data_IF_248636306857
#
_entry.id   IF_248636306857
#
_cell.length_a   1.000
_cell.length_b   1.000
_cell.length_c   1.000
_cell.angle_alpha   90.00
_cell.angle_beta   90.00
_cell.angle_gamma   90.00
#
_symmetry.space_group_name_H-M   'P 1'
#
loop_
_entity.id
_entity.type
_entity.pdbx_description
1 polymer ?
#
# COMPACT_ATOMS: atom_id res chain seq x y z
N UNK A 1 41.59 26.17 -44.02
CA UNK A 1 41.24 27.09 -43.95
C UNK A 1 39.87 27.40 -43.43
N UNK A 2 39.48 28.17 -42.47
CA UNK A 2 39.87 29.02 -42.10
C UNK A 2 39.53 28.61 -39.84
N UNK A 3 40.18 28.09 -39.00
CA UNK A 3 40.87 29.25 -38.01
C UNK A 3 39.93 30.49 -37.38
N UNK A 4 39.42 30.56 -35.54
CA UNK A 4 40.11 30.13 -34.84
C UNK A 4 38.83 31.07 -33.79
N UNK A 5 38.52 30.22 -32.55
CA UNK A 5 38.90 30.03 -31.68
C UNK A 5 38.85 31.82 -30.61
N UNK A 6 38.18 32.03 -30.25
CA UNK A 6 38.08 33.17 -28.77
C UNK A 6 37.29 32.26 -27.44
N UNK A 7 38.08 31.94 -26.59
CA UNK A 7 37.58 31.77 -25.22
C UNK A 7 37.50 33.60 -24.73
N UNK A 8 36.29 33.51 -23.38
CA UNK A 8 35.85 34.46 -22.56
C UNK A 8 35.34 34.25 -21.58
N UNK A 9 34.51 33.82 -20.83
CA UNK A 9 34.59 34.31 -19.28
C UNK A 9 33.75 35.10 -19.23
N UNK A 10 32.84 35.33 -18.30
CA UNK A 10 32.35 34.76 -16.66
C UNK A 10 31.16 35.05 -16.83
N UNK A 11 30.78 33.61 -15.93
CA UNK A 11 30.17 33.13 -14.45
C UNK A 11 29.10 34.78 -14.19
N UNK A 12 27.66 34.06 -14.16
CA UNK A 12 26.84 33.66 -12.53
C UNK A 12 26.49 32.36 -12.58
N UNK A 13 26.98 31.59 -12.02
CA UNK A 13 26.51 31.38 -11.00
C UNK A 13 25.74 29.84 -11.63
N UNK A 14 26.76 28.46 -11.17
CA UNK A 14 26.47 27.49 -11.32
C UNK A 14 25.63 26.57 -9.49
N UNK A 15 24.97 25.58 -9.72
CA UNK A 15 25.79 24.47 -9.77
C UNK A 15 24.84 23.34 -10.65
N UNK A 16 24.83 22.92 -12.00
CA UNK A 16 24.05 21.46 -12.68
C UNK A 16 25.51 20.75 -12.50
N UNK A 17 25.10 20.32 -11.79
CA UNK A 17 26.34 19.07 -11.64
C UNK A 17 25.53 17.54 -12.50
N UNK A 18 26.48 17.51 -13.43
CA UNK A 18 26.03 16.89 -14.82
C UNK A 18 26.73 14.92 -14.29
N UNK A 19 25.81 14.17 -13.31
CA UNK A 19 26.03 12.99 -13.32
C UNK A 19 25.23 12.53 -14.67
N UNK A 20 25.68 11.58 -15.39
CA UNK A 20 24.96 11.35 -16.81
C UNK A 20 23.38 10.63 -16.01
N UNK A 21 22.63 10.53 -16.88
CA UNK A 21 21.27 10.06 -16.64
C UNK A 21 21.65 8.63 -17.66
N UNK A 22 21.60 7.61 -16.68
CA UNK A 22 21.50 6.42 -16.67
C UNK A 22 19.82 5.90 -16.94
N UNK A 23 19.50 5.37 -18.03
CA UNK A 23 18.05 5.48 -18.15
C UNK A 23 17.64 4.47 -16.85
N UNK A 24 17.04 4.80 -16.33
CA UNK A 24 16.44 4.34 -14.49
C UNK A 24 15.44 3.44 -15.45
N UNK A 25 15.79 1.83 -15.28
CA UNK A 25 14.42 0.93 -16.19
C UNK A 25 13.97 0.81 -14.78
N UNK A 26 12.25 1.34 -14.92
CA UNK A 26 11.11 1.56 -14.11
C UNK A 26 10.71 0.65 -13.59
N UNK A 27 11.16 -0.86 -13.67
CA UNK A 27 10.96 -1.73 -13.60
C UNK A 27 11.13 -2.06 -12.09
N UNK A 28 11.43 -0.88 -11.20
CA UNK A 28 11.45 -2.02 -9.69
C UNK A 28 10.66 -0.85 -8.71
N UNK A 29 9.71 -0.11 -9.13
CA UNK A 29 8.97 0.49 -8.31
C UNK A 29 7.49 -0.06 -7.95
N UNK A 30 6.68 -1.16 -8.56
CA UNK A 30 5.66 -1.57 -8.20
C UNK A 30 6.22 -3.13 -7.51
N UNK A 31 6.64 -3.13 -6.36
CA UNK A 31 6.92 -4.40 -5.58
C UNK A 31 6.10 -4.55 -4.27
N UNK A 32 5.72 -6.02 -3.96
CA UNK A 32 4.94 -5.86 -2.64
C UNK A 32 5.74 -5.14 -1.47
N UNK A 33 5.08 -4.77 -0.75
CA UNK A 33 5.96 -4.09 0.97
C UNK A 33 6.65 -4.91 1.53
N UNK A 34 6.25 -5.74 1.65
CA UNK A 34 6.69 -7.22 2.55
C UNK A 34 6.62 -8.70 1.95
N UNK A 35 7.43 -9.28 2.11
CA UNK A 35 7.91 -10.61 1.65
C UNK A 35 6.76 -11.62 1.61
N UNK A 36 5.88 -11.96 0.78
CA UNK A 36 5.04 -12.71 0.47
C UNK A 36 5.14 -14.48 0.72
N UNK A 37 6.62 -14.73 0.33
CA UNK A 37 6.84 -16.12 0.98
C UNK A 37 7.33 -16.13 2.21
N UNK A 38 7.43 -15.52 3.09
CA UNK A 38 8.16 -15.88 4.06
C UNK A 38 7.06 -16.56 4.90
N UNK A 39 7.96 -17.41 5.79
CA UNK A 39 6.88 -18.44 6.79
C UNK A 39 5.77 -17.21 7.55
N UNK A 40 4.50 -17.74 7.87
CA UNK A 40 3.54 -17.21 8.57
C UNK A 40 3.33 -16.02 7.76
N UNK A 41 3.47 -15.59 6.60
CA UNK A 41 3.23 -14.13 6.27
C UNK A 41 1.62 -14.37 5.66
N UNK A 42 0.51 -13.37 6.58
CA UNK A 42 -0.71 -13.00 6.25
C UNK A 42 -0.65 -12.29 4.99
N UNK A 43 -0.68 -13.07 3.84
CA UNK A 43 -0.90 -12.18 2.20
C UNK A 43 -2.64 -12.08 2.25
N UNK A 44 -3.03 -10.90 1.67
CA UNK A 44 -4.33 -10.33 1.78
C UNK A 44 -4.70 -10.90 0.26
N UNK A 45 -6.21 -11.57 -0.03
CA UNK A 45 -6.76 -11.63 -1.31
C UNK A 45 -6.40 -11.14 -2.53
N UNK A 46 -6.45 -11.48 -3.44
CA UNK A 46 -5.83 -10.58 -5.13
C UNK A 46 -6.97 -10.36 -5.37
N UNK A 47 -7.31 -9.46 -6.09
CA UNK A 47 -8.67 -8.61 -7.28
C UNK A 47 -8.87 -9.80 -8.26
N UNK A 48 -10.04 -10.45 -8.27
CA UNK A 48 -10.58 -10.74 -9.50
C UNK A 48 -10.29 -10.20 -10.45
N UNK A 49 -10.03 -10.47 -12.30
CA UNK A 49 -10.26 -9.86 -13.16
C UNK A 49 -11.34 -9.04 -13.28
N UNK A 50 -12.92 -9.33 -13.07
CA UNK A 50 -13.92 -8.20 -13.43
C UNK A 50 -13.29 -6.98 -12.18
N UNK A 51 -13.14 -7.90 -10.97
CA UNK A 51 -12.38 -6.32 -10.11
C UNK A 51 -11.12 -5.66 -10.64
N UNK A 52 -10.44 -5.88 -11.26
CA UNK A 52 -9.41 -5.31 -11.68
C UNK A 52 -10.07 -3.95 -12.94
N UNK A 53 -10.85 -5.04 -14.01
CA UNK A 53 -11.57 -4.24 -14.61
C UNK A 53 -12.24 -2.89 -14.39
N UNK A 54 -13.00 -2.81 -13.40
CA UNK A 54 -13.65 -1.69 -12.63
C UNK A 54 -13.07 -0.79 -11.72
N UNK A 55 -11.45 -1.48 -10.91
CA UNK A 55 -11.36 -0.23 -9.88
C UNK A 55 -9.75 -0.07 -10.27
N UNK A 56 -9.09 -0.92 -11.48
CA UNK A 56 -7.52 -0.61 -11.44
C UNK A 56 -7.98 0.52 -13.20
N UNK A 57 -8.17 1.68 -12.21
CA UNK A 57 -8.38 2.52 -13.79
C UNK A 57 -6.89 3.13 -14.34
N UNK A 58 -6.05 2.76 -13.58
CA UNK A 58 -4.95 3.04 -13.97
C UNK A 58 -4.00 2.17 -14.61
N UNK A 59 -4.52 1.13 -15.15
CA UNK A 59 -3.68 -0.75 -14.84
C UNK A 59 -2.52 -0.56 -14.51
N UNK A 60 -2.44 -0.50 -13.99
CA UNK A 60 -1.32 -0.94 -13.01
C UNK A 60 -1.13 -2.47 -12.03
N UNK A 61 0.00 -2.87 -12.41
CA UNK A 61 0.39 -4.27 -11.93
C UNK A 61 -0.24 -4.87 -10.58
N UNK A 62 -0.97 -6.07 -10.58
CA UNK A 62 -1.23 -6.28 -9.72
C UNK A 62 -0.26 -7.08 -8.40
N UNK A 63 0.25 -6.29 -7.32
CA UNK A 63 0.74 -6.33 -6.29
C UNK A 63 0.97 -7.33 -5.06
N UNK A 64 1.46 -8.44 -4.30
CA UNK A 64 0.96 -9.07 -2.96
C UNK A 64 0.64 -8.11 -1.78
N UNK A 65 -0.45 -8.09 -1.46
CA UNK A 65 -0.76 -7.10 0.10
C UNK A 65 -0.16 -7.56 1.08
N UNK A 66 1.07 -7.52 1.65
CA UNK A 66 1.10 -8.59 3.08
C UNK A 66 1.00 -8.03 4.18
N UNK A 67 0.33 -8.43 5.54
CA UNK A 67 0.20 -7.31 6.56
C UNK A 67 1.57 -7.02 7.31
N UNK A 68 1.77 -6.47 8.30
CA UNK A 68 2.77 -6.00 8.06
C UNK A 68 3.43 -6.90 9.28
N UNK A 69 4.25 -7.87 9.23
CA UNK A 69 4.94 -9.04 9.94
C UNK A 69 5.14 -8.38 11.35
N UNK A 70 5.12 -7.00 11.74
CA UNK A 70 5.33 -6.95 13.24
C UNK A 70 3.40 -6.92 14.04
N UNK A 71 2.63 -6.05 13.13
CA UNK A 71 1.48 -6.61 13.36
C UNK A 71 0.84 -8.32 13.24
N UNK A 72 1.22 -8.86 12.28
CA UNK A 72 0.55 -10.34 11.71
C UNK A 72 0.87 -11.24 12.40
N UNK A 73 2.01 -11.38 13.12
CA UNK A 73 2.55 -12.30 14.44
C UNK A 73 1.78 -11.94 15.34
N UNK A 74 1.11 -11.38 15.71
CA UNK A 74 0.59 -11.03 16.82
C UNK A 74 -1.02 -11.11 16.88
N UNK A 75 -1.26 -11.49 15.18
CA UNK A 75 -2.75 -12.27 15.46
C UNK A 75 -2.93 -13.37 15.40
N UNK A 76 -3.81 -13.98 16.48
CA UNK A 76 -4.75 -15.24 16.68
C UNK A 76 -5.29 -15.21 15.12
N UNK A 77 -5.50 -17.06 14.82
CA UNK A 77 -6.24 -17.53 13.56
C UNK A 77 -7.80 -16.66 13.25
N UNK A 78 -8.38 -16.48 14.15
CA UNK A 78 -9.61 -15.84 13.80
C UNK A 78 -9.74 -14.17 13.55
N UNK A 79 -8.52 -14.14 14.22
CA UNK A 79 -8.21 -12.41 13.76
C UNK A 79 -7.50 -11.96 12.39
N UNK A 80 -6.80 -13.41 12.08
CA UNK A 80 -6.11 -13.22 10.42
C UNK A 80 -6.90 -12.98 9.83
N UNK A 81 -8.22 -14.19 10.14
CA UNK A 81 -9.51 -14.23 9.37
C UNK A 81 -10.63 -12.61 9.25
N UNK A 82 -10.59 -12.32 10.19
CA UNK A 82 -11.45 -10.87 10.48
C UNK A 82 -10.44 -10.11 9.44
N UNK A 83 -8.93 -9.70 9.59
CA UNK A 83 -8.48 -8.92 9.16
C UNK A 83 -8.82 -8.72 7.25
N UNK A 84 -9.14 -10.14 6.93
CA UNK A 84 -8.82 -10.40 5.44
C UNK A 84 -10.72 -9.87 5.11
N UNK A 85 -11.56 -10.68 5.77
CA UNK A 85 -12.77 -10.45 5.96
C UNK A 85 -13.29 -9.02 5.10
N UNK A 86 -12.38 -8.15 6.59
CA UNK A 86 -12.56 -6.32 6.48
C UNK A 86 -11.66 -6.31 5.11
N UNK A 87 -10.73 -6.48 4.93
CA UNK A 87 -9.49 -6.13 3.69
C UNK A 87 -10.79 -6.42 2.39
N UNK A 88 -11.35 -7.59 2.25
CA UNK A 88 -12.54 -7.68 1.15
C UNK A 88 -13.57 -7.31 0.87
N UNK A 89 -13.82 -6.73 2.55
CA UNK A 89 -15.45 -5.54 2.19
C UNK A 89 -14.88 -4.34 1.90
N UNK A 90 -13.51 -3.39 2.47
CA UNK A 90 -13.00 -2.21 1.92
C UNK A 90 -12.89 -2.13 0.23
N UNK A 91 -12.11 -3.53 0.48
CA UNK A 91 -11.68 -3.05 -1.83
C UNK A 91 -13.01 -3.53 -2.28
N UNK A 92 -14.33 -4.10 -1.68
CA UNK A 92 -15.50 -4.32 -2.62
C UNK A 92 -15.02 -5.62 -3.69
N UNK A 93 -14.66 -6.52 -2.76
CA UNK A 93 -14.16 -8.03 -3.41
C UNK A 93 -15.24 -8.49 -3.11
N UNK A 94 -15.96 -8.50 -2.43
CA UNK A 94 -17.46 -9.21 -1.94
C UNK A 94 -18.66 -9.22 -3.18
N UNK A 95 -19.50 -10.11 -2.45
CA UNK A 95 -20.79 -9.77 -3.89
C UNK A 95 -21.69 -8.72 -3.34
N UNK A 96 -21.32 -8.30 -2.37
CA UNK A 96 -22.91 -7.30 -2.04
C UNK A 96 -21.76 -5.62 -2.70
N UNK A 97 -22.47 -4.68 -3.04
CA UNK A 97 -22.50 -3.50 -3.52
C UNK A 97 -22.23 -2.47 -2.57
N UNK A 98 -21.28 -2.54 -1.86
CA UNK A 98 -20.35 -1.81 -1.03
C UNK A 98 -18.74 -1.82 -0.40
N UNK A 99 -18.65 -0.67 -0.17
CA UNK A 99 -16.80 -0.33 0.63
C UNK A 99 -17.16 -0.36 2.40
N UNK A 100 -17.90 -0.80 2.94
CA UNK A 100 -18.27 -1.06 4.39
C UNK A 100 -18.30 -1.97 5.30
N UNK A 101 -17.81 -2.36 6.43
CA UNK A 101 -17.96 -3.64 7.50
C UNK A 101 -18.39 -3.32 8.34
N UNK A 102 -18.88 -4.10 9.37
CA UNK A 102 -19.15 -4.29 10.23
C UNK A 102 -18.69 -5.48 10.98
N UNK A 103 -18.00 -5.12 11.93
CA UNK A 103 -16.97 -6.20 12.48
C UNK A 103 -17.86 -6.79 14.31
N UNK A 104 -18.40 -7.71 14.06
CA UNK A 104 -19.99 -8.07 15.06
C UNK A 104 -19.41 -9.19 15.96
N UNK A 105 -18.11 -9.12 16.23
CA UNK A 105 -17.59 -10.75 16.92
C UNK A 105 -17.83 -10.22 18.10
N UNK A 106 -17.61 -11.35 19.04
CA UNK A 106 -18.10 -11.13 20.33
C UNK A 106 -16.79 -9.91 21.31
N UNK A 107 -17.40 -9.70 22.33
CA UNK A 107 -16.46 -8.42 23.08
C UNK A 107 -14.93 -9.65 23.70
N UNK A 108 -14.00 -8.30 23.80
CA UNK A 108 -12.66 -9.31 23.79
C UNK A 108 -11.78 -9.98 22.88
N UNK A 109 -12.24 -10.54 21.42
CA UNK A 109 -11.80 -11.10 20.48
C UNK A 109 -10.61 -10.26 20.12
N UNK A 110 -10.51 -8.94 20.32
CA UNK A 110 -9.50 -8.14 19.83
C UNK A 110 -9.62 -7.35 18.45
N UNK A 111 -10.87 -6.82 18.28
CA UNK A 111 -11.52 -6.24 16.95
C UNK A 111 -10.86 -4.74 17.11
N UNK A 112 -9.93 -3.87 17.75
CA UNK A 112 -9.01 -2.91 17.54
C UNK A 112 -7.73 -3.34 16.93
N UNK A 113 -7.46 -4.60 17.33
CA UNK A 113 -6.31 -5.13 16.62
C UNK A 113 -6.22 -5.27 15.33
N UNK A 114 -7.49 -5.97 15.22
CA UNK A 114 -7.81 -6.29 13.48
C UNK A 114 -8.29 -5.18 12.76
N UNK A 115 -8.45 -3.80 13.09
CA UNK A 115 -9.00 -3.03 12.42
C UNK A 115 -7.29 -2.18 12.54
N UNK A 116 -6.87 -1.90 13.17
CA UNK A 116 -5.32 -1.10 13.46
C UNK A 116 -5.02 -1.74 11.80
N UNK A 117 -4.56 -3.08 12.53
CA UNK A 117 -3.65 -3.82 11.00
C UNK A 117 -4.03 -3.63 9.77
N UNK A 118 -5.37 -3.53 9.42
CA UNK A 118 -6.35 -2.89 7.96
C UNK A 118 -5.97 -1.98 8.20
N UNK A 119 -5.67 -0.80 8.76
CA UNK A 119 -6.04 0.41 8.78
C UNK A 119 -4.52 0.85 8.47
N UNK A 120 -3.44 0.15 8.91
CA UNK A 120 -1.98 -0.18 8.56
C UNK A 120 -1.58 -0.42 7.07
N UNK A 121 -1.88 -1.58 7.03
CA UNK A 121 -1.85 -1.74 5.48
C UNK A 121 -2.49 -1.03 4.67
N UNK A 122 -3.63 -0.68 4.43
CA UNK A 122 -3.87 0.02 3.62
C UNK A 122 -3.37 1.68 3.38
N UNK A 123 -3.06 1.81 4.49
CA UNK A 123 -2.50 3.38 4.70
C UNK A 123 -0.71 3.52 3.87
N UNK A 124 -0.80 2.17 3.86
CA UNK A 124 0.94 1.69 3.27
C UNK A 124 0.76 1.56 1.91
N UNK A 125 -0.10 0.51 1.37
CA UNK A 125 -0.26 -0.28 0.07
C UNK A 125 -0.91 -0.57 0.25
N UNK A 126 -1.44 -1.09 -1.17
CA UNK A 126 -2.64 -1.89 -1.51
C UNK A 126 -2.36 -2.56 -3.30
N UNK A 127 -3.51 -3.45 -3.39
CA UNK A 127 -3.02 -4.33 -5.02
C UNK A 127 -2.91 -3.55 -6.05
N UNK A 128 -2.86 -2.57 -6.44
CA UNK A 128 -2.44 -2.07 -7.60
C UNK A 128 -1.42 -0.74 -7.52
N UNK A 129 -0.46 -1.33 -7.83
CA UNK A 129 0.87 -1.15 -7.82
C UNK A 129 1.62 -0.65 -6.70
N UNK A 130 1.49 -1.35 -5.66
CA UNK A 130 1.74 -1.50 -4.37
C UNK A 130 1.58 -0.36 -3.53
N UNK A 131 0.45 0.60 -3.76
CA UNK A 131 -0.45 2.47 -3.46
C UNK A 131 -0.72 2.04 -2.35
N UNK A 132 -0.07 3.53 -1.38
CA UNK A 132 -1.73 3.61 -0.61
C UNK A 132 -3.11 3.22 -0.86
N UNK A 133 -3.86 2.99 -0.40
CA UNK A 133 -4.99 3.01 -0.74
C UNK A 133 -5.86 3.99 0.22
N UNK A 134 -5.93 4.17 1.13
CA UNK A 134 -6.09 6.09 1.73
C UNK A 134 -4.82 6.39 2.10
N UNK A 135 -5.21 7.78 2.65
CA UNK A 135 -4.17 8.69 2.92
C UNK A 135 -4.58 9.50 4.46
N UNK A 136 -5.40 8.98 4.61
CA UNK A 136 -6.06 9.65 6.26
C UNK A 136 -7.28 8.49 6.28
N UNK A 137 -7.20 8.53 7.98
CA UNK A 137 -8.09 7.89 8.70
C UNK A 137 -8.68 8.38 10.02
N UNK A 138 -9.96 8.44 9.75
CA UNK A 138 -10.49 9.04 11.57
C UNK A 138 -11.16 7.80 12.17
N UNK A 139 -10.70 7.54 13.33
CA UNK A 139 -10.96 6.78 14.28
C UNK A 139 -12.00 7.49 15.34
N UNK A 140 -13.63 7.36 15.55
CA UNK A 140 -14.18 7.62 16.26
C UNK A 140 -14.41 6.87 17.39
N UNK A 141 -14.26 6.81 18.86
CA UNK A 141 -14.35 6.23 19.93
C UNK A 141 -15.49 7.20 20.99
N UNK A 142 -15.77 6.39 21.87
CA UNK A 142 -16.31 6.56 23.29
C UNK A 142 -15.33 7.63 23.75
N UNK A 143 -15.12 9.03 24.74
CA UNK A 143 -14.06 9.63 25.62
C UNK A 143 -13.38 8.97 26.49
N UNK A 144 -14.54 7.65 26.82
CA UNK A 144 -13.34 7.01 27.49
C UNK A 144 -12.51 6.07 27.62
N UNK A 145 -12.46 6.08 26.33
CA UNK A 145 -11.54 5.23 25.61
C UNK A 145 -9.86 6.04 25.04
N UNK A 146 -10.61 7.10 25.13
CA UNK A 146 -9.38 8.09 24.88
C UNK A 146 -8.60 8.30 26.13
N UNK A 147 -7.29 7.84 25.48
CA UNK A 147 -6.21 8.71 27.04
C UNK A 147 -5.31 9.75 26.04
#
# INVERSE_FOLDING_TARGET
MVEVGYTTLCRYLWPYHTSGLRPSTKSSQYRSHFDATADDALVLPRPTQNHQLKYNTRGLPVVDVVVDPHLSLKLRPHQREGVIFLYECMMSMREYNGSGAILADEMGLGKSLQCISLIWTLLKQGPYGGLPVMRRVVVVTPGSLVK
#
